data_IF_477648577681
#
_entry.id   IF_477648577681
#
_cell.length_a   1.000
_cell.length_b   1.000
_cell.length_c   1.000
_cell.angle_alpha   90.00
_cell.angle_beta   90.00
_cell.angle_gamma   90.00
#
_symmetry.space_group_name_H-M   'P 1'
#
loop_
_entity.id
_entity.type
_entity.pdbx_description
1 polymer ?
#
# COMPACT_ATOMS: atom_id res chain seq x y z
N UNK A 1 -7.77 1.88 -27.13
CA UNK A 1 -7.31 2.11 -25.44
C UNK A 1 -7.83 0.31 -24.60
N UNK A 2 -6.69 0.36 -23.48
CA UNK A 2 -6.96 -0.72 -23.22
C UNK A 2 -8.62 -0.66 -22.24
N UNK A 3 -8.88 -1.60 -22.09
CA UNK A 3 -10.75 -1.43 -21.26
C UNK A 3 -9.78 -1.28 -19.93
N UNK A 4 -11.09 -0.56 -18.96
CA UNK A 4 -11.16 -0.31 -17.90
C UNK A 4 -11.34 -1.25 -17.02
N UNK A 5 -10.55 -1.24 -15.51
CA UNK A 5 -10.51 -2.64 -14.60
C UNK A 5 -12.39 -2.83 -14.33
N UNK A 6 -12.52 -3.81 -14.20
CA UNK A 6 -13.93 -4.40 -14.13
C UNK A 6 -14.47 -3.88 -12.55
N UNK A 7 -15.77 -3.75 -12.27
CA UNK A 7 -15.77 -3.77 -10.03
C UNK A 7 -15.07 -4.70 -9.85
N UNK A 8 -15.29 -6.21 -10.06
CA UNK A 8 -14.70 -6.82 -9.36
C UNK A 8 -12.92 -6.57 -9.48
N UNK A 9 -12.21 -6.51 -10.47
CA UNK A 9 -10.69 -6.12 -10.79
C UNK A 9 -10.74 -5.15 -9.76
N UNK A 10 -11.50 -4.00 -9.61
CA UNK A 10 -10.97 -2.96 -8.69
C UNK A 10 -10.93 -3.29 -7.35
N UNK A 11 -11.99 -4.38 -6.66
CA UNK A 11 -12.31 -5.05 -5.59
C UNK A 11 -10.77 -6.12 -5.31
N UNK A 12 -10.69 -6.20 -6.39
CA UNK A 12 -9.43 -7.86 -6.32
C UNK A 12 -8.06 -6.62 -5.67
N UNK A 13 -7.79 -5.28 -6.33
CA UNK A 13 -6.79 -4.70 -6.20
C UNK A 13 -7.00 -3.84 -5.15
N UNK A 14 -7.96 -3.54 -4.64
CA UNK A 14 -8.00 -2.92 -3.16
C UNK A 14 -8.10 -3.85 -2.40
N UNK A 15 -8.22 -5.27 -2.30
CA UNK A 15 -7.54 -5.85 -1.48
C UNK A 15 -6.13 -6.55 -1.44
N UNK A 16 -5.37 -6.53 -2.54
CA UNK A 16 -4.14 -6.86 -2.22
C UNK A 16 -3.35 -5.09 -1.92
N UNK A 17 -4.22 -4.17 -1.99
CA UNK A 17 -3.85 -2.61 -1.17
C UNK A 17 -4.14 -2.93 0.22
N UNK A 18 -4.88 -3.72 1.04
CA UNK A 18 -5.24 -4.04 2.31
C UNK A 18 -3.68 -3.89 3.21
N UNK A 19 -2.84 -4.97 2.51
CA UNK A 19 -1.44 -5.65 3.28
C UNK A 19 -0.43 -5.06 2.52
N UNK A 20 -0.29 -4.05 1.01
CA UNK A 20 0.34 -3.91 0.42
C UNK A 20 0.38 -2.07 -0.17
N UNK A 21 -0.50 -1.45 0.25
CA UNK A 21 -0.65 -0.26 0.35
C UNK A 21 -0.11 0.38 -0.64
N UNK A 22 0.98 0.75 0.04
CA UNK A 22 2.42 2.05 -0.32
C UNK A 22 3.00 1.54 -1.61
N UNK A 23 3.37 -0.14 -1.39
CA UNK A 23 3.73 -0.54 -2.71
C UNK A 23 3.15 -0.50 -3.77
N UNK A 24 1.73 -0.91 -3.45
CA UNK A 24 0.56 -0.97 -4.63
C UNK A 24 0.95 0.15 -5.48
N UNK A 25 0.76 1.01 -4.60
CA UNK A 25 0.77 2.68 -4.85
C UNK A 25 1.97 2.91 -5.78
N UNK A 26 3.17 2.82 -5.47
CA UNK A 26 4.52 2.43 -6.16
C UNK A 26 4.70 1.95 -7.33
N UNK A 27 4.16 0.74 -7.51
CA UNK A 27 3.61 -0.05 -8.30
C UNK A 27 3.19 0.54 -9.74
N UNK A 28 1.86 0.74 -9.04
CA UNK A 28 1.22 1.68 -10.42
C UNK A 28 2.00 2.80 -11.20
N UNK A 29 2.65 3.29 -10.97
CA UNK A 29 3.70 4.22 -11.45
C UNK A 29 5.22 3.74 -11.74
N UNK A 30 5.88 2.65 -11.02
CA UNK A 30 7.22 2.50 -11.61
C UNK A 30 7.00 1.01 -11.48
N UNK A 31 7.76 0.02 -12.91
CA UNK A 31 7.61 -0.85 -13.16
C UNK A 31 9.18 -1.95 -12.49
N UNK A 32 9.45 -1.18 -11.64
CA UNK A 32 10.63 -1.92 -10.36
C UNK A 32 9.70 -2.04 -9.10
N UNK A 33 8.90 -1.14 -9.16
CA UNK A 33 8.06 -1.80 -7.46
C UNK A 33 6.86 -2.23 -8.06
N UNK A 34 6.65 -2.82 -9.46
CA UNK A 34 5.71 -3.60 -9.98
C UNK A 34 6.35 -5.12 -9.58
N UNK A 35 7.60 -5.31 -10.18
CA UNK A 35 8.53 -6.29 -10.09
C UNK A 35 8.58 -6.60 -8.99
N UNK A 36 9.12 -5.47 -7.83
CA UNK A 36 9.15 -6.17 -5.95
C UNK A 36 8.17 -6.67 -5.54
N UNK A 37 6.52 -5.89 -5.35
CA UNK A 37 5.75 -6.70 -5.33
C UNK A 37 4.96 -8.03 -5.82
N UNK A 38 5.23 -8.75 -7.06
CA UNK A 38 5.09 -9.68 -7.62
C UNK A 38 6.07 -11.08 -6.93
N UNK A 39 7.27 -10.51 -7.12
CA UNK A 39 8.19 -11.26 -6.24
C UNK A 39 8.51 -11.53 -4.97
N UNK A 40 7.39 -10.70 -4.11
CA UNK A 40 7.45 -11.27 -2.62
C UNK A 40 6.20 -12.25 -2.53
N UNK A 41 5.49 -12.63 -3.53
CA UNK A 41 4.97 -14.58 -3.84
C UNK A 41 4.23 -14.29 -2.36
N UNK A 42 3.06 -14.42 -2.61
CA UNK A 42 1.92 -14.09 -0.86
C UNK A 42 0.48 -13.65 -1.50
N UNK A 43 -0.14 -14.08 -0.22
CA UNK A 43 -1.61 -13.51 -0.63
C UNK A 43 -1.96 -13.07 0.97
N UNK A 44 -3.33 -13.27 0.85
CA UNK A 44 -4.27 -13.05 1.97
C UNK A 44 -5.41 -13.89 1.20
N UNK A 45 -6.11 -14.32 2.63
CA UNK A 45 -7.38 -15.29 3.33
C UNK A 45 -8.27 -14.79 4.46
N UNK A 46 -9.28 -14.96 4.24
CA UNK A 46 -10.14 -14.78 5.37
C UNK A 46 -11.27 -15.07 5.67
N UNK A 47 -12.11 -15.38 6.50
CA UNK A 47 -13.51 -16.01 6.74
C UNK A 47 -14.51 -14.85 6.20
N UNK A 48 -14.13 -14.13 5.45
CA UNK A 48 -14.90 -13.20 4.85
C UNK A 48 -14.83 -12.26 3.53
N UNK A 49 -15.24 -11.83 2.72
CA UNK A 49 -15.16 -10.93 1.98
C UNK A 49 -14.46 -9.59 2.43
N UNK A 50 -13.72 -8.88 1.83
CA UNK A 50 -13.26 -7.23 1.96
C UNK A 50 -14.60 -6.65 1.72
N UNK A 51 -15.32 -5.39 2.88
CA UNK A 51 -15.74 -4.46 2.98
C UNK A 51 -16.29 -4.38 1.27
N UNK A 52 -17.73 -4.62 0.84
CA UNK A 52 -18.44 -4.03 -1.30
C UNK A 52 -17.74 -5.37 -2.00
N UNK A 53 -16.43 -5.81 -1.44
CA UNK A 53 -16.51 -7.11 -2.51
C UNK A 53 -17.56 -8.20 -2.57
N UNK A 54 -17.54 -8.49 -3.34
CA UNK A 54 -18.23 -9.85 -3.63
C UNK A 54 -17.74 -11.29 -2.52
N UNK A 55 -19.19 -11.66 -2.22
CA UNK A 55 -18.84 -12.70 -1.00
C UNK A 55 -17.74 -13.93 -1.06
N UNK A 56 -17.94 -13.82 -2.44
CA UNK A 56 -16.72 -15.10 -2.58
C UNK A 56 -14.88 -14.29 -2.70
N UNK A 57 -14.98 -13.47 -2.83
CA UNK A 57 -13.66 -12.48 -2.67
C UNK A 57 -13.14 -13.10 -1.27
N UNK A 58 -12.66 -14.05 -0.65
CA UNK A 58 -12.62 -13.84 0.32
C UNK A 58 -10.44 -13.84 1.04
N UNK A 59 -10.18 -14.56 -0.75
CA UNK A 59 -8.99 -14.62 -0.36
C UNK A 59 -8.27 -13.80 -1.96
N UNK A 60 -7.16 -13.45 -1.86
CA UNK A 60 -6.41 -13.32 -2.80
C UNK A 60 -4.69 -14.01 -3.42
N UNK A 61 -4.42 -14.24 -3.96
CA UNK A 61 -3.14 -14.66 -4.54
C UNK A 61 -1.80 -13.93 -5.50
N UNK A 62 -1.47 -13.83 -5.10
CA UNK A 62 0.15 -13.22 -6.58
C UNK A 62 0.94 -14.88 -7.19
N UNK A 63 0.78 -14.34 -8.31
CA UNK A 63 0.68 -15.82 -9.46
C UNK A 63 1.59 -15.09 -10.19
N UNK A 64 2.83 -15.59 -10.88
CA UNK A 64 3.91 -15.21 -12.11
C UNK A 64 3.74 -13.41 -11.98
N UNK A 65 2.71 -13.15 -13.08
CA UNK A 65 2.66 -11.45 -13.21
C UNK A 65 0.85 -10.61 -12.82
N UNK A 66 0.93 -11.57 -12.21
CA UNK A 66 -1.05 -11.30 -11.91
C UNK A 66 -1.01 -11.73 -10.17
N UNK A 67 -2.15 -10.91 -10.04
CA UNK A 67 -3.56 -11.30 -8.91
C UNK A 67 -4.09 -12.09 -9.23
N UNK A 68 -4.99 -13.12 -8.34
CA UNK A 68 -5.92 -13.66 -8.79
C UNK A 68 -6.67 -13.90 -7.17
N UNK A 69 -8.04 -14.18 -7.11
CA UNK A 69 -8.92 -14.51 -6.49
C UNK A 69 -9.74 -15.32 -6.64
N UNK A 70 -10.95 -16.34 -6.08
CA UNK A 70 -10.25 -16.25 -4.41
C UNK A 70 -8.79 -16.93 -4.83
N UNK A 71 -8.54 -18.22 -5.04
CA UNK A 71 -7.59 -18.94 -5.13
C UNK A 71 -6.94 -18.92 -6.66
N UNK A 72 -5.57 -20.15 -6.41
CA UNK A 72 -5.06 -20.03 -8.01
C UNK A 72 -6.10 -21.62 -8.46
N UNK A 73 -6.77 -22.47 -8.01
CA UNK A 73 -7.61 -23.57 -8.19
C UNK A 73 -8.72 -23.44 -8.80
N UNK A 74 -9.20 -21.74 -8.47
CA UNK A 74 -10.55 -21.60 -8.41
C UNK A 74 -10.20 -20.06 -9.18
N UNK A 75 -9.61 -19.72 -10.09
CA UNK A 75 -9.78 -18.46 -10.08
C UNK A 75 -10.91 -17.64 -10.86
N UNK A 76 -11.59 -17.12 -9.96
CA UNK A 76 -12.89 -16.15 -10.49
C UNK A 76 -12.64 -14.43 -11.20
N UNK A 77 -11.58 -13.84 -10.62
CA UNK A 77 -11.22 -12.88 -11.23
C UNK A 77 -9.32 -12.99 -11.51
N UNK A 78 -8.70 -12.40 -12.17
CA UNK A 78 -7.40 -11.98 -12.37
C UNK A 78 -7.48 -10.34 -12.62
N UNK A 79 -6.33 -10.26 -12.23
CA UNK A 79 -5.53 -8.54 -13.09
C UNK A 79 -3.99 -8.65 -13.26
N UNK A 80 -3.87 -8.56 -14.22
CA UNK A 80 -2.14 -8.84 -14.63
C UNK A 80 -1.54 -7.19 -14.07
N UNK A 81 -0.26 -7.31 -13.77
CA UNK A 81 0.85 -6.60 -13.90
C UNK A 81 0.43 -5.35 -14.94
N UNK A 82 0.06 -5.58 -16.35
CA UNK A 82 0.08 -4.83 -17.04
C UNK A 82 -1.12 -4.12 -17.17
N UNK A 83 -2.17 -4.62 -16.39
CA UNK A 83 -3.66 -3.88 -16.48
C UNK A 83 -3.30 -2.90 -15.02
N UNK A 84 -2.26 -3.42 -14.20
CA UNK A 84 -2.15 -2.28 -13.27
C UNK A 84 -1.36 -1.10 -13.45
N UNK A 85 -0.57 -1.57 -14.53
CA UNK A 85 0.40 -0.55 -15.29
C UNK A 85 -0.57 0.62 -15.96
N UNK A 86 -1.59 0.01 -16.65
CA UNK A 86 -2.22 0.81 -17.76
C UNK A 86 -2.90 1.82 -16.60
N UNK A 87 -3.70 1.21 -15.62
CA UNK A 87 -4.24 2.16 -14.29
C UNK A 87 -3.46 3.23 -14.33
N UNK A 88 -2.36 3.19 -13.77
CA UNK A 88 -1.40 3.76 -13.12
C UNK A 88 -1.16 5.06 -14.41
N UNK A 89 -0.56 4.23 -15.82
CA UNK A 89 -0.22 5.30 -16.72
C UNK A 89 -1.85 6.70 -17.15
N UNK A 90 -3.37 5.92 -16.84
CA UNK A 90 -4.30 6.22 -17.05
C UNK A 90 -4.41 7.76 -15.91
N UNK A 91 -3.85 7.62 -14.83
CA UNK A 91 -3.89 8.64 -13.83
C UNK A 91 -3.47 9.85 -14.31
N UNK A 92 -4.50 10.90 -13.70
CA UNK A 92 -4.14 12.16 -13.88
C UNK A 92 -2.53 12.74 -13.71
N UNK A 93 -2.39 13.66 -14.17
CA UNK A 93 -0.72 14.29 -13.81
C UNK A 93 -0.61 14.94 -12.12
N UNK A 94 -1.35 15.41 -11.74
CA UNK A 94 -1.62 15.93 -10.73
C UNK A 94 -1.60 14.94 -9.67
N UNK A 95 -2.97 13.68 -9.57
CA UNK A 95 -2.68 12.73 -8.66
C UNK A 95 -1.24 11.66 -9.13
N UNK A 96 -0.46 11.55 -10.04
CA UNK A 96 0.66 11.31 -10.57
C UNK A 96 1.60 12.00 -9.25
N UNK A 97 1.73 13.21 -9.37
CA UNK A 97 2.69 13.88 -8.38
C UNK A 97 2.25 13.77 -7.04
N UNK A 98 1.02 13.66 -6.87
CA UNK A 98 0.65 13.62 -5.49
C UNK A 98 1.23 11.88 -4.85
N UNK A 99 1.12 11.18 -5.62
CA UNK A 99 1.55 10.03 -5.14
C UNK A 99 2.99 9.96 -4.90
N UNK A 100 3.59 10.61 -5.91
CA UNK A 100 4.87 10.70 -5.59
C UNK A 100 5.73 11.54 -4.10
N UNK A 101 5.05 12.62 -3.68
CA UNK A 101 5.16 13.23 -2.72
C UNK A 101 4.71 12.35 -1.65
N UNK A 102 4.04 11.65 -1.53
CA UNK A 102 3.52 10.19 -0.67
C UNK A 102 4.57 9.45 -0.44
N UNK A 103 4.81 8.63 -1.42
CA UNK A 103 5.88 7.90 -1.20
C UNK A 103 7.03 7.93 -0.55
N UNK A 104 7.41 9.77 -1.07
CA UNK A 104 9.00 10.20 -0.69
C UNK A 104 8.79 10.23 0.89
N UNK A 105 7.51 10.75 1.65
CA UNK A 105 7.53 11.49 2.76
C UNK A 105 7.35 9.59 3.72
N UNK A 106 6.35 8.52 3.32
CA UNK A 106 7.10 7.71 3.67
C UNK A 106 8.97 7.26 3.99
N UNK A 107 9.30 7.34 2.69
CA UNK A 107 10.37 7.06 3.05
C UNK A 107 11.30 7.57 3.58
N UNK A 108 11.19 9.16 3.89
CA UNK A 108 11.71 9.53 4.77
C UNK A 108 11.30 9.36 6.24
N UNK A 109 10.38 9.42 6.55
CA UNK A 109 9.73 8.42 7.61
C UNK A 109 10.55 7.43 8.26
N UNK A 110 10.47 6.68 6.89
CA UNK A 110 11.20 5.30 7.23
C UNK A 110 12.45 5.20 7.71
N UNK A 111 13.44 5.97 6.69
CA UNK A 111 14.86 6.82 7.03
C UNK A 111 15.22 7.86 8.11
N UNK A 112 13.75 8.30 8.93
CA UNK A 112 14.29 9.12 10.07
C UNK A 112 14.19 7.88 11.55
N UNK A 113 13.06 6.64 10.99
CA UNK A 113 13.34 5.89 12.06
C UNK A 113 13.94 4.30 11.62
N UNK A 114 14.86 4.26 10.86
CA UNK A 114 15.55 2.56 10.63
C UNK A 114 16.34 2.48 11.87
N UNK A 115 16.97 3.45 12.45
CA UNK A 115 17.58 3.00 13.47
C UNK A 115 17.18 2.90 15.09
N UNK A 116 16.17 3.43 14.82
CA UNK A 116 15.42 2.82 16.47
C UNK A 116 15.41 1.29 17.22
N UNK A 117 15.90 0.96 17.96
CA UNK A 117 15.54 -0.15 18.78
C UNK A 117 14.75 0.21 20.03
N UNK A 118 13.44 -0.74 20.27
CA UNK A 118 12.84 -1.23 21.45
C UNK A 118 13.24 -2.09 22.28
N UNK A 119 14.55 -2.55 22.55
CA UNK A 119 14.81 -3.89 23.05
C UNK A 119 15.04 -2.60 24.52
N UNK A 120 15.17 -3.43 25.94
CA UNK A 120 14.80 -3.11 27.12
C UNK A 120 16.43 -2.54 27.62
N UNK A 121 17.30 -2.75 26.78
CA UNK A 121 18.77 -2.78 26.83
C UNK A 121 19.76 -1.75 26.91
N UNK A 122 18.76 -0.32 26.85
CA UNK A 122 19.23 1.07 26.71
C UNK A 122 20.26 1.54 27.32
N UNK A 123 20.36 0.71 28.58
CA UNK A 123 20.83 1.09 29.91
C UNK A 123 21.48 0.09 30.42
N UNK A 124 21.52 -1.19 30.42
CA UNK A 124 21.90 -2.31 30.49
C UNK A 124 22.46 -3.13 29.53
N UNK A 125 23.57 -3.77 29.79
CA UNK A 125 24.05 -4.53 28.75
C UNK A 125 23.23 -5.90 29.44
N UNK A 126 23.11 -6.95 28.03
CA UNK A 126 21.77 -8.10 28.02
C UNK A 126 22.50 -9.39 28.28
N UNK A 127 24.51 -9.04 28.56
CA UNK A 127 25.33 -9.98 29.28
C UNK A 127 26.46 -9.45 29.65
N UNK A 128 26.81 -10.44 30.31
CA UNK A 128 28.88 -9.87 30.53
C UNK A 128 29.78 -9.79 29.67
N UNK A 129 29.48 -10.20 28.52
CA UNK A 129 30.42 -9.82 27.42
C UNK A 129 29.71 -8.58 26.36
N UNK A 130 28.96 -8.22 26.44
CA UNK A 130 28.70 -6.91 25.84
C UNK A 130 28.37 -5.94 26.46
N UNK A 131 28.12 -4.32 25.88
CA UNK A 131 27.76 -3.51 26.33
C UNK A 131 26.14 -3.03 26.15
N UNK A 132 25.57 -2.26 26.44
CA UNK A 132 24.46 -1.35 26.55
C UNK A 132 24.15 -1.08 25.07
N UNK A 133 23.15 -1.42 24.32
CA UNK A 133 22.57 -0.98 22.97
C UNK A 133 22.74 0.44 22.58
N UNK A 134 23.66 0.33 21.67
CA UNK A 134 24.47 1.13 20.79
C UNK A 134 23.24 2.24 19.69
N UNK A 135 22.02 1.29 19.73
CA UNK A 135 21.00 1.84 18.55
C UNK A 135 20.36 2.96 19.29
N UNK A 136 19.55 3.63 18.32
CA UNK A 136 18.73 5.00 19.16
C UNK A 136 17.45 3.97 19.44
N UNK A 137 17.41 4.91 20.93
CA UNK A 137 16.22 4.56 21.82
C UNK A 137 15.23 5.74 21.70
N UNK A 138 13.87 5.01 21.22
CA UNK A 138 13.05 6.72 21.23
C UNK A 138 12.04 7.11 22.19
N UNK A 139 12.73 8.61 22.46
CA UNK A 139 11.90 8.90 23.75
C UNK A 139 10.02 8.83 23.51
N UNK A 140 9.53 8.55 24.13
CA UNK A 140 7.81 8.47 24.55
C UNK A 140 7.12 9.96 23.56
N UNK A 141 7.96 10.26 23.57
CA UNK A 141 7.48 11.68 22.18
C UNK A 141 7.79 11.77 20.85
N UNK A 142 8.96 11.13 20.79
CA UNK A 142 9.70 10.81 19.66
C UNK A 142 8.53 9.62 18.90
N UNK A 143 8.38 8.64 19.73
CA UNK A 143 7.40 7.34 19.47
C UNK A 143 5.96 7.68 19.24
N UNK A 144 5.91 8.61 19.71
CA UNK A 144 4.16 8.96 19.80
C UNK A 144 4.35 9.66 18.58
N UNK A 145 5.02 10.86 17.92
CA UNK A 145 5.31 11.57 16.85
C UNK A 145 5.29 10.42 15.54
N UNK A 146 6.18 9.92 15.82
CA UNK A 146 6.30 8.48 15.00
C UNK A 146 4.33 8.00 14.49
N UNK A 147 3.94 7.70 15.62
CA UNK A 147 2.49 6.77 15.50
C UNK A 147 1.54 7.52 15.02
N UNK A 148 1.76 9.00 15.14
CA UNK A 148 0.70 10.11 14.98
C UNK A 148 1.16 10.27 13.12
N UNK A 149 2.55 10.68 12.68
CA UNK A 149 2.74 10.80 11.28
C UNK A 149 2.13 9.32 10.55
N UNK A 150 2.73 8.09 11.15
CA UNK A 150 2.26 6.92 10.23
C UNK A 150 1.22 6.71 10.51
N UNK A 151 0.28 6.95 10.90
CA UNK A 151 -1.21 7.42 10.36
C UNK A 151 -1.62 7.99 9.68
N UNK A 152 -1.09 9.13 9.92
CA UNK A 152 -1.69 10.37 8.68
C UNK A 152 -0.73 9.74 7.28
N UNK A 153 0.46 9.23 7.06
CA UNK A 153 0.71 8.72 6.06
C UNK A 153 0.26 7.48 5.31
N UNK A 154 -0.52 6.84 6.08
CA UNK A 154 -1.32 5.37 6.44
C UNK A 154 -2.54 6.41 5.27
N UNK A 155 -3.38 7.46 5.88
CA UNK A 155 -4.52 7.41 5.33
C UNK A 155 -4.15 8.01 4.35
N UNK A 156 -3.16 8.99 4.05
CA UNK A 156 -3.29 9.63 2.57
C UNK A 156 -2.66 8.42 1.26
N UNK A 157 -1.94 7.69 1.80
CA UNK A 157 -1.88 6.75 1.14
C UNK A 157 -3.02 6.00 0.59
N UNK A 158 -4.40 5.62 1.20
CA UNK A 158 -5.07 4.87 1.26
C UNK A 158 -6.26 6.10 0.22
N UNK A 159 -6.36 7.34 0.65
CA UNK A 159 -6.78 8.05 -0.34
C UNK A 159 -6.41 8.22 -1.70
N UNK A 160 -5.18 8.56 -1.92
CA UNK A 160 -5.13 8.21 -2.75
C UNK A 160 -5.03 6.96 -3.64
N UNK A 161 -4.83 5.48 -3.19
CA UNK A 161 -5.49 4.61 -3.75
C UNK A 161 -7.11 4.65 -4.34
N UNK A 162 -7.75 4.80 -3.17
CA UNK A 162 -9.28 4.94 -3.94
C UNK A 162 -9.44 5.99 -5.20
N UNK A 163 -8.54 7.28 -4.86
CA UNK A 163 -8.67 8.24 -6.45
C UNK A 163 -8.14 7.37 -7.36
N UNK A 164 -6.67 6.54 -7.34
CA UNK A 164 -6.42 6.05 -8.60
C UNK A 164 -7.32 4.61 -8.97
N UNK A 165 -8.40 4.32 -7.91
CA UNK A 165 -9.47 3.30 -8.56
C UNK A 165 -10.27 3.40 -8.94
N UNK A 166 -10.94 4.79 -8.66
CA UNK A 166 -12.20 5.21 -8.99
C UNK A 166 -12.12 6.83 -9.94
N UNK A 167 -11.10 7.18 -10.68
CA UNK A 167 -11.19 8.37 -11.06
C UNK A 167 -12.21 8.92 -11.39
N UNK A 168 -13.21 8.17 -12.40
CA UNK A 168 -14.67 9.14 -12.64
C UNK A 168 -15.70 9.49 -11.17
N UNK A 169 -15.03 9.24 -9.86
CA UNK A 169 -16.03 9.54 -8.62
C UNK A 169 -14.62 10.42 -7.88
N UNK A 170 -13.46 10.83 -8.80
CA UNK A 170 -12.52 11.96 -7.78
C UNK A 170 -13.06 13.36 -8.80
N UNK A 171 -13.19 13.24 -10.03
CA UNK A 171 -13.52 14.52 -10.90
C UNK A 171 -15.03 15.27 -10.48
N UNK A 172 -15.78 13.91 -10.28
CA UNK A 172 -17.21 14.50 -9.79
C UNK A 172 -17.00 15.29 -8.35
N UNK A 173 -16.18 14.69 -7.40
CA UNK A 173 -15.68 15.76 -5.87
C UNK A 173 -15.18 17.08 -6.03
N UNK A 174 -14.27 16.89 -6.99
CA UNK A 174 -13.19 18.38 -7.46
C UNK A 174 -14.84 19.48 -7.82
N UNK A 175 -15.71 18.76 -8.53
CA UNK A 175 -16.58 19.43 -9.51
C UNK A 175 -17.22 20.23 -8.14
N UNK A 176 -17.64 19.85 -7.09
CA UNK A 176 -18.67 20.29 -5.81
C UNK A 176 -17.73 21.05 -4.94
N UNK A 177 -16.11 20.75 -4.90
CA UNK A 177 -15.30 21.39 -4.30
C UNK A 177 -14.70 23.03 -4.45
N UNK A 178 -15.13 23.48 -5.54
CA UNK A 178 -15.05 24.82 -6.37
C UNK A 178 -16.28 25.20 -6.50
N UNK A 179 -17.54 24.71 -5.84
CA UNK A 179 -18.68 25.72 -5.55
C UNK A 179 -19.59 26.20 -4.29
N UNK A 180 -18.06 26.31 -3.98
CA UNK A 180 -18.17 27.26 -2.41
C UNK A 180 -17.46 28.43 -2.57
#
# INVERSE_FOLDING_TARGET
>A
MPAPLSAEQRHLIAFVARSNGTMLLEAMIDDRAMRALLARAGGASGPTAPDGAPDWMTSYWTVADKFVSPGQDNVRVRVTAAQVRNLGRSLPPGLHAEIRQCLDAHSAERARTHQWCYCPYAHTAPNAHSGPCTRHHPSDDEDAEHRRRAAELRTWSQTLLRQALHPATAVQLDLFANLR
#
